data_IF_926588555175
#
_entry.id   IF_926588555175
#
_cell.length_a   1.000
_cell.length_b   1.000
_cell.length_c   1.000
_cell.angle_alpha   90.00
_cell.angle_beta   90.00
_cell.angle_gamma   90.00
#
_symmetry.space_group_name_H-M   'P 1'
#
loop_
_entity.id
_entity.type
_entity.pdbx_description
1 polymer ?
#
# COMPACT_ATOMS: atom_id res chain seq x y z
N UNK A 1 21.17 -1.07 20.65
CA UNK A 1 20.21 -1.75 20.29
C UNK A 1 19.50 -2.26 19.58
N UNK A 2 20.05 -2.57 18.86
CA UNK A 2 19.36 -3.62 18.04
C UNK A 2 18.69 -4.26 18.57
N UNK A 3 18.05 -4.78 19.59
CA UNK A 3 17.21 -5.82 19.93
C UNK A 3 15.98 -5.27 19.21
N UNK A 4 15.61 -4.50 18.60
CA UNK A 4 14.82 -4.40 17.72
C UNK A 4 14.59 -5.52 16.53
N UNK A 5 15.19 -5.47 16.26
CA UNK A 5 15.80 -6.60 14.96
C UNK A 5 14.60 -7.80 15.80
N UNK A 6 14.72 -8.04 17.00
CA UNK A 6 13.90 -9.28 17.44
C UNK A 6 12.62 -8.93 17.98
N UNK A 7 11.97 -7.86 17.66
CA UNK A 7 10.40 -7.42 18.02
C UNK A 7 10.18 -8.22 16.95
N UNK A 8 8.70 -9.08 17.24
CA UNK A 8 7.78 -9.69 16.25
C UNK A 8 7.14 -9.21 15.60
N UNK A 9 7.75 -8.51 14.35
CA UNK A 9 6.66 -8.40 13.56
C UNK A 9 6.27 -7.13 13.39
N UNK A 10 5.83 -6.12 14.34
CA UNK A 10 5.32 -5.19 14.47
C UNK A 10 5.52 -3.72 14.05
N UNK A 11 7.39 -3.73 13.73
CA UNK A 11 7.18 -2.28 13.34
C UNK A 11 8.64 -2.55 13.06
N UNK A 12 9.20 -1.97 11.90
CA UNK A 12 10.42 -1.84 11.31
C UNK A 12 10.70 -0.47 10.79
N UNK A 13 12.53 -0.05 10.90
CA UNK A 13 12.31 0.99 10.68
C UNK A 13 13.06 1.10 9.33
N UNK A 14 13.16 2.17 8.50
CA UNK A 14 14.34 1.74 7.38
C UNK A 14 15.30 2.78 7.80
N UNK A 15 16.39 2.97 7.06
CA UNK A 15 17.78 3.54 7.02
C UNK A 15 17.68 4.63 7.65
N UNK A 16 16.67 5.61 7.25
CA UNK A 16 16.67 6.73 8.32
C UNK A 16 15.88 6.87 8.83
N UNK A 17 15.28 6.04 9.73
CA UNK A 17 14.63 6.04 11.18
C UNK A 17 13.55 6.35 10.51
N UNK A 18 12.26 6.12 9.91
CA UNK A 18 11.25 6.05 9.34
C UNK A 18 10.49 4.70 9.65
N UNK A 19 9.16 4.58 10.93
CA UNK A 19 9.18 3.79 11.24
C UNK A 19 7.91 3.04 10.08
N UNK A 20 7.84 1.74 9.83
CA UNK A 20 6.92 1.08 9.24
C UNK A 20 6.37 0.18 9.73
N UNK A 21 5.18 -0.03 9.51
CA UNK A 21 4.35 -0.69 9.70
C UNK A 21 3.61 -1.67 8.99
N UNK A 22 4.00 -3.13 8.98
CA UNK A 22 3.11 -4.09 8.30
C UNK A 22 1.80 -4.33 8.52
N UNK A 23 1.20 -3.98 7.19
CA UNK A 23 -0.14 -4.00 7.07
C UNK A 23 -0.92 -5.57 6.29
N UNK A 24 0.01 -5.89 6.27
CA UNK A 24 -0.62 -7.43 5.53
C UNK A 24 -0.36 -8.45 6.64
N UNK A 25 -1.31 -9.47 7.06
CA UNK A 25 -0.97 -10.73 7.32
C UNK A 25 -0.58 -11.24 6.30
N UNK A 26 -1.21 -11.97 5.41
CA UNK A 26 -0.40 -12.76 4.47
C UNK A 26 -0.29 -12.22 3.12
N UNK A 27 0.25 -12.11 2.13
CA UNK A 27 0.32 -11.85 0.32
C UNK A 27 0.29 -12.74 -0.24
N UNK A 28 -1.10 -13.13 -0.65
CA UNK A 28 -0.76 -13.89 -1.84
C UNK A 28 -0.78 -13.94 -3.50
N UNK A 29 -0.91 -12.36 -4.25
CA UNK A 29 -0.91 -12.05 -5.34
C UNK A 29 -0.57 -10.76 -5.47
N UNK A 30 0.19 -10.05 -6.30
CA UNK A 30 0.54 -9.10 -6.64
C UNK A 30 0.39 -8.36 -7.99
N UNK A 31 0.23 -7.28 -8.32
CA UNK A 31 0.32 -6.84 -9.63
C UNK A 31 1.22 -7.19 -10.29
N UNK A 32 0.98 -8.05 -11.70
CA UNK A 32 2.76 -7.87 -12.54
C UNK A 32 3.01 -6.26 -12.57
N UNK A 33 4.42 -6.94 -12.51
CA UNK A 33 5.30 -5.06 -12.33
C UNK A 33 4.99 -3.85 -12.27
N UNK A 34 4.44 -4.09 -10.94
CA UNK A 34 3.47 -2.96 -9.95
C UNK A 34 3.14 -1.41 -11.09
N UNK A 35 3.61 -0.63 -10.36
CA UNK A 35 2.94 0.89 -11.45
C UNK A 35 3.84 1.59 -11.21
N UNK A 36 4.09 3.10 -11.91
CA UNK A 36 4.85 4.04 -11.66
C UNK A 36 3.72 4.90 -11.36
N UNK A 37 4.04 5.82 -10.70
CA UNK A 37 3.05 7.50 -10.49
C UNK A 37 4.25 8.24 -10.81
N UNK A 38 3.88 8.96 -11.16
CA UNK A 38 4.87 10.56 -11.02
C UNK A 38 4.49 11.17 -10.45
N UNK A 39 5.82 12.74 -9.83
CA UNK A 39 5.33 13.45 -9.01
C UNK A 39 4.42 14.48 -9.71
N UNK A 40 3.26 14.96 -9.29
CA UNK A 40 2.55 16.30 -9.36
C UNK A 40 2.15 16.70 -8.30
N UNK A 41 1.14 17.83 -8.63
CA UNK A 41 0.93 18.84 -7.88
C UNK A 41 -0.06 18.42 -6.40
N UNK A 42 -0.35 16.75 -6.95
CA UNK A 42 -1.20 16.06 -6.06
C UNK A 42 -0.02 14.81 -5.04
N UNK A 43 0.81 14.74 -5.60
CA UNK A 43 1.61 13.89 -5.13
C UNK A 43 3.23 14.62 -5.04
N UNK A 44 3.58 15.42 -4.43
CA UNK A 44 4.71 15.95 -4.23
C UNK A 44 5.77 15.02 -3.77
N UNK A 45 7.04 15.52 -4.15
CA UNK A 45 8.13 14.99 -3.50
C UNK A 45 8.06 14.74 -1.89
N UNK A 46 8.14 14.13 -1.46
CA UNK A 46 8.22 13.67 -0.05
C UNK A 46 7.07 13.34 0.58
N UNK A 47 6.00 13.24 -0.06
CA UNK A 47 4.46 12.78 0.42
C UNK A 47 5.03 11.22 0.46
N UNK A 48 4.36 10.86 1.57
CA UNK A 48 4.17 9.84 1.88
C UNK A 48 2.81 9.19 1.72
N UNK A 49 2.77 8.18 1.06
CA UNK A 49 2.00 7.00 0.15
C UNK A 49 1.49 5.99 1.51
N UNK A 50 0.64 5.96 2.46
CA UNK A 50 0.69 4.34 3.37
C UNK A 50 0.52 3.64 2.67
N UNK A 51 0.60 2.54 3.21
CA UNK A 51 0.27 0.77 2.98
C UNK A 51 -1.32 1.10 3.19
N UNK A 52 -1.95 0.09 1.42
CA UNK A 52 -3.22 0.05 2.17
C UNK A 52 -3.99 1.07 1.44
N UNK A 53 -3.51 2.06 0.82
CA UNK A 53 -4.03 3.01 -0.01
C UNK A 53 -4.80 2.21 -1.67
N UNK A 54 -5.84 2.74 -1.80
CA UNK A 54 -6.51 1.81 -3.17
C UNK A 54 -5.41 2.20 -3.51
N UNK A 55 -5.79 1.51 -4.83
CA UNK A 55 -4.93 1.71 -6.27
C UNK A 55 -5.72 1.18 -7.71
N UNK A 56 -5.93 1.89 -8.60
CA UNK A 56 -6.45 1.49 -9.59
C UNK A 56 -5.86 1.72 -10.72
N UNK A 57 -6.11 0.22 -11.64
CA UNK A 57 -5.09 0.46 -12.84
C UNK A 57 -5.69 0.12 -13.81
N UNK A 58 -5.63 0.06 -15.06
CA UNK A 58 -6.55 0.43 -15.70
C UNK A 58 -6.11 -1.21 -16.87
N UNK A 59 -4.67 -1.32 -17.00
CA UNK A 59 -4.12 -2.72 -17.75
C UNK A 59 -2.52 -2.15 -17.19
N UNK A 60 -1.81 -3.18 -17.06
CA UNK A 60 -0.32 -3.44 -17.33
C UNK A 60 0.20 -2.03 -18.25
N UNK A 61 0.80 -1.20 -17.12
CA UNK A 61 1.68 -0.33 -17.91
C UNK A 61 0.82 1.09 -17.42
N UNK A 62 -0.04 0.80 -17.20
CA UNK A 62 -1.20 2.13 -17.06
C UNK A 62 -0.64 3.44 -16.23
N UNK A 63 -0.99 4.52 -16.07
CA UNK A 63 -1.33 5.32 -14.99
C UNK A 63 -2.08 4.94 -13.79
N UNK A 64 -1.60 4.66 -12.80
CA UNK A 64 -2.29 4.38 -11.43
C UNK A 64 -2.97 5.81 -10.88
N UNK A 65 -3.96 5.33 -10.71
CA UNK A 65 -5.06 6.53 -9.96
C UNK A 65 -5.40 5.70 -8.21
N UNK A 66 -5.01 7.01 -7.12
CA UNK A 66 -5.38 6.57 -6.11
C UNK A 66 -6.21 6.69 -5.52
N UNK A 67 -6.98 6.26 -4.58
CA UNK A 67 -8.40 6.26 -4.04
C UNK A 67 -9.53 6.26 -4.75
N UNK A 68 -9.37 5.72 -5.98
CA UNK A 68 -10.84 5.33 -6.66
C UNK A 68 -11.61 4.46 -6.04
N UNK A 69 -13.05 4.38 -6.60
CA UNK A 69 -13.60 4.03 -5.90
C UNK A 69 -13.81 2.34 -5.73
N UNK A 70 -13.28 1.80 -7.42
CA UNK A 70 -13.41 0.61 -7.71
C UNK A 70 -11.92 0.31 -7.99
N UNK A 71 -10.61 -0.08 -6.54
CA UNK A 71 -9.29 -0.33 -6.83
C UNK A 71 -9.33 -1.86 -7.40
N UNK A 72 -8.32 -1.73 -8.29
CA UNK A 72 -7.48 -2.91 -8.50
C UNK A 72 -6.73 -3.85 -7.70
N UNK A 73 -6.06 -2.88 -6.29
CA UNK A 73 -5.70 -3.33 -5.11
C UNK A 73 -5.63 -2.40 -4.29
N UNK A 74 -4.13 -3.23 -3.41
CA UNK A 74 -4.01 -1.82 -2.18
C UNK A 74 -2.72 -2.21 -2.10
N UNK A 75 -2.04 -0.89 -1.81
CA UNK A 75 -0.77 -0.13 -1.86
C UNK A 75 -0.04 -1.50 -0.41
N UNK A 76 0.78 -1.98 -1.51
CA UNK A 76 1.86 -3.12 -0.28
C UNK A 76 2.83 -2.41 0.93
N UNK A 77 3.23 -1.59 0.49
CA UNK A 77 3.97 -0.43 1.51
C UNK A 77 3.94 0.75 1.84
N UNK A 78 4.39 1.18 2.66
CA UNK A 78 4.57 2.71 3.08
C UNK A 78 5.64 3.24 1.89
N UNK A 79 5.08 4.28 1.19
CA UNK A 79 6.13 4.96 -0.45
C UNK A 79 6.48 5.61 0.20
N UNK A 80 7.26 7.14 -0.43
CA UNK A 80 7.83 8.40 -0.29
C UNK A 80 8.07 8.70 -1.78
N UNK A 81 7.43 9.66 -2.02
CA UNK A 81 7.23 10.21 -3.55
C UNK A 81 8.46 10.86 -3.88
N UNK A 82 9.26 9.92 -4.89
CA UNK A 82 10.75 10.69 -5.62
C UNK A 82 10.72 11.48 -5.82
N UNK A 83 11.46 12.42 -6.41
CA UNK A 83 12.19 14.00 -7.67
C UNK A 83 10.88 13.57 -8.64
N UNK A 84 11.06 12.30 -8.99
CA UNK A 84 10.84 11.90 -10.46
C UNK A 84 9.09 11.36 -10.46
N UNK A 85 8.71 10.61 -9.46
CA UNK A 85 8.29 9.63 -8.89
C UNK A 85 8.40 8.39 -7.73
N UNK A 86 7.73 7.52 -8.12
CA UNK A 86 7.69 6.19 -7.47
C UNK A 86 7.11 5.17 -7.80
N UNK A 87 8.02 3.79 -7.60
CA UNK A 87 7.16 3.10 -8.17
C UNK A 87 6.40 1.94 -7.08
N UNK A 88 4.96 1.64 -7.36
CA UNK A 88 4.21 0.73 -6.56
C UNK A 88 4.17 -0.14 -6.58
N UNK A 89 4.24 -1.09 -5.59
CA UNK A 89 3.64 -2.74 -5.26
C UNK A 89 2.42 -3.06 -4.88
N UNK A 90 1.59 -3.50 -5.89
CA UNK A 90 0.04 -3.48 -5.80
C UNK A 90 -0.41 -5.08 -5.18
N UNK A 91 -0.92 -4.66 -4.03
CA UNK A 91 -1.40 -6.80 -3.77
C UNK A 91 -2.64 -6.27 -4.28
N UNK A 92 -2.75 -7.49 -4.96
CA UNK A 92 -4.32 -7.66 -5.28
C UNK A 92 -5.20 -9.21 -5.06
N UNK A 93 -4.24 -10.08 -3.90
CA UNK A 93 -5.17 -11.20 -2.98
C UNK A 93 -4.37 -11.06 -1.95
N UNK A 94 -4.96 -10.90 -1.24
CA UNK A 94 -4.02 -11.39 0.47
C UNK A 94 -4.91 -10.94 1.35
N UNK A 95 -4.81 -11.17 2.73
CA UNK A 95 -5.46 -10.79 3.82
C UNK A 95 -4.89 -9.66 4.45
N UNK A 96 -5.58 -8.48 4.98
CA UNK A 96 -4.94 -7.48 5.42
C UNK A 96 -5.47 -7.02 6.68
N UNK A 97 -4.48 -6.37 7.85
CA UNK A 97 -4.75 -6.77 8.94
C UNK A 97 -5.38 -4.39 9.21
N UNK A 98 -7.09 -4.96 9.06
CA UNK A 98 -7.81 -3.76 8.90
C UNK A 98 -6.84 -2.39 9.80
N UNK A 99 -7.03 -2.77 11.09
CA UNK A 99 -6.74 -1.68 12.38
C UNK A 99 -4.96 -1.07 12.16
N UNK A 100 -4.13 -1.71 11.58
CA UNK A 100 -2.81 -1.31 11.48
C UNK A 100 -3.07 0.07 10.06
N UNK A 101 -3.82 -0.18 8.94
CA UNK A 101 -3.88 0.65 7.85
C UNK A 101 -4.55 1.78 8.26
N UNK A 102 -3.62 3.06 7.82
CA UNK A 102 -3.73 4.77 8.13
C UNK A 102 -4.44 4.83 6.90
N UNK A 103 -4.56 4.56 5.73
CA UNK A 103 -5.46 4.81 4.29
C UNK A 103 -6.62 4.68 4.83
N UNK A 104 -7.55 5.51 4.82
CA UNK A 104 -9.33 5.39 4.81
C UNK A 104 -9.84 4.58 3.55
N UNK A 105 -10.38 3.75 4.07
CA UNK A 105 -11.05 2.87 3.51
C UNK A 105 -12.44 2.74 3.05
N UNK A 106 -13.64 3.01 2.55
CA UNK A 106 -14.25 3.46 1.89
C UNK A 106 -15.09 1.74 1.64
N UNK A 107 -17.04 1.90 2.28
CA UNK A 107 -17.46 0.69 1.79
C UNK A 107 -17.03 0.36 0.52
N UNK A 108 -17.71 1.05 -0.41
CA UNK A 108 -17.31 0.92 -1.90
C UNK A 108 -16.02 0.02 -2.17
N UNK A 109 -15.20 0.61 -1.81
CA UNK A 109 -13.59 0.17 -1.81
C UNK A 109 -13.24 -1.54 -1.15
N UNK A 110 -14.16 -1.40 -0.54
CA UNK A 110 -13.99 -2.77 0.59
C UNK A 110 -14.76 -3.69 -0.04
N UNK A 111 -16.00 -3.44 -0.96
CA UNK A 111 -16.80 -4.31 -1.29
C UNK A 111 -16.49 -4.73 -3.02
N UNK A 112 -15.46 -3.34 -3.75
CA UNK A 112 -15.03 -3.96 -4.68
C UNK A 112 -14.00 -4.89 -4.73
N UNK A 113 -13.37 -5.15 -3.81
CA UNK A 113 -12.09 -6.01 -3.27
C UNK A 113 -12.45 -6.84 -2.87
N UNK A 114 -13.57 -7.28 -2.09
CA UNK A 114 -14.50 -8.42 -1.85
C UNK A 114 -13.74 -9.89 -2.12
N UNK A 115 -13.54 -10.97 -1.89
CA UNK A 115 -13.26 -11.80 -2.17
C UNK A 115 -11.48 -12.35 -2.88
N UNK A 116 -11.35 -11.03 -2.78
CA UNK A 116 -9.48 -10.80 -3.56
C UNK A 116 -8.63 -10.65 -1.90
N UNK A 117 -9.55 -9.51 -1.56
CA UNK A 117 -8.63 -8.73 -0.22
C UNK A 117 -9.40 -9.20 1.23
N UNK A 118 -9.01 -10.02 2.19
CA UNK A 118 -9.80 -10.31 3.48
C UNK A 118 -9.26 -9.18 4.27
N UNK A 119 -9.95 -8.79 4.58
CA UNK A 119 -9.93 -7.24 5.61
C UNK A 119 -10.58 -8.22 6.86
N UNK A 120 -8.96 -8.36 8.42
CA UNK A 120 -9.28 -8.87 9.07
C UNK A 120 -9.32 -7.90 10.23
N UNK A 121 -10.02 -7.58 11.34
CA UNK A 121 -10.12 -6.71 12.23
C UNK A 121 -8.96 -7.65 13.52
N UNK A 122 -8.06 -6.71 13.78
CA UNK A 122 -7.44 -7.19 15.34
C UNK A 122 -7.20 -6.36 16.00
#
# INVERSE_FOLDING_TARGET
MANSIYSVGEKKYDAVGVERINVWDSIEERYPSGAYLAVSTTHKEGTVIPAGTPVTIASVGATPTLNGASPTGLLESDVVMGSKGVYLDIVTRGRLCESRVKATLTSAQKTALAGRILFVAE
#
